data_IF_677975518990
#
_entry.id   IF_677975518990
#
_cell.length_a   1.000
_cell.length_b   1.000
_cell.length_c   1.000
_cell.angle_alpha   90.00
_cell.angle_beta   90.00
_cell.angle_gamma   90.00
#
_symmetry.space_group_name_H-M   'P 1'
#
loop_
_entity.id
_entity.type
_entity.pdbx_description
1 polymer ?
#
# COMPACT_ATOMS: atom_id res chain seq x y z
N UNK A 1 -0.27 35.12 6.28
CA UNK A 1 -1.73 35.79 6.43
C UNK A 1 -2.28 33.97 6.95
N UNK A 2 -3.44 34.63 8.09
CA UNK A 2 -3.79 33.65 8.80
C UNK A 2 -5.00 32.22 7.61
N UNK A 3 -5.61 33.71 7.50
CA UNK A 3 -6.05 32.82 5.91
C UNK A 3 -5.58 32.01 4.73
N UNK A 4 -4.09 32.14 4.30
CA UNK A 4 -3.48 31.42 4.09
C UNK A 4 -3.14 30.05 4.47
N UNK A 5 -2.87 30.09 5.41
CA UNK A 5 -2.57 28.91 6.79
C UNK A 5 -4.07 27.91 6.96
N UNK A 6 -4.91 28.74 7.21
CA UNK A 6 -5.97 27.92 7.09
C UNK A 6 -6.52 26.85 5.98
N UNK A 7 -6.56 27.76 4.80
CA UNK A 7 -6.76 27.00 3.48
C UNK A 7 -6.21 25.37 3.12
N UNK A 8 -4.42 25.91 3.42
CA UNK A 8 -3.29 25.23 3.86
C UNK A 8 -3.64 23.26 4.71
N UNK A 9 -4.37 23.85 5.53
CA UNK A 9 -4.71 23.13 6.76
C UNK A 9 -6.25 21.95 6.06
N UNK A 10 -6.67 22.85 5.22
CA UNK A 10 -8.10 22.06 4.41
C UNK A 10 -7.70 20.88 3.53
N UNK A 11 -6.52 21.73 2.97
CA UNK A 11 -5.98 20.59 1.34
C UNK A 11 -5.09 19.79 2.25
N UNK A 12 -4.62 19.40 3.12
CA UNK A 12 -3.83 18.37 3.82
C UNK A 12 -4.56 17.75 4.35
N UNK A 13 -5.53 18.33 5.18
CA UNK A 13 -6.50 17.57 6.16
C UNK A 13 -7.39 16.67 4.73
N UNK A 14 -8.05 16.99 3.55
CA UNK A 14 -8.24 15.75 2.75
C UNK A 14 -7.83 14.74 2.07
N UNK A 15 -5.99 15.38 1.67
CA UNK A 15 -4.88 14.28 1.52
C UNK A 15 -4.40 13.26 2.74
N UNK A 16 -4.31 13.48 4.25
CA UNK A 16 -4.96 12.60 4.88
C UNK A 16 -5.77 11.78 5.02
N UNK A 17 -6.96 12.30 4.88
CA UNK A 17 -8.16 11.21 4.83
C UNK A 17 -7.98 10.31 3.45
N UNK A 18 -7.26 10.90 2.61
CA UNK A 18 -7.71 10.06 1.46
C UNK A 18 -6.48 8.81 1.63
N UNK A 19 -5.51 8.66 2.53
CA UNK A 19 -5.12 7.78 2.52
C UNK A 19 -5.65 6.06 3.01
N UNK A 20 -6.65 6.44 4.39
CA UNK A 20 -7.71 5.99 4.84
C UNK A 20 -8.64 5.53 4.04
N UNK A 21 -9.24 6.32 3.23
CA UNK A 21 -9.93 5.98 2.31
C UNK A 21 -10.30 4.97 1.15
N UNK A 22 -8.73 5.01 0.75
CA UNK A 22 -8.43 4.02 -0.44
C UNK A 22 -7.55 2.71 0.46
N UNK A 23 -7.76 2.46 1.75
CA UNK A 23 -7.33 1.72 2.33
C UNK A 23 -8.83 0.71 2.76
N UNK A 24 -10.15 1.72 3.00
CA UNK A 24 -11.49 1.34 2.65
C UNK A 24 -11.66 0.65 1.42
N UNK A 25 -11.56 1.35 0.49
CA UNK A 25 -11.95 0.67 -0.86
C UNK A 25 -11.27 -0.76 -0.72
N UNK A 26 -9.74 -0.94 -0.96
CA UNK A 26 -9.06 -1.86 -1.13
C UNK A 26 -9.87 -3.05 -0.13
N UNK A 27 -10.02 -2.87 1.47
CA UNK A 27 -10.75 -3.57 2.35
C UNK A 27 -12.02 -4.17 1.79
N UNK A 28 -13.52 -3.32 0.91
CA UNK A 28 -13.91 -3.41 0.28
C UNK A 28 -13.75 -4.58 -0.69
N UNK A 29 -12.82 -4.32 -1.73
CA UNK A 29 -12.45 -5.13 -2.86
C UNK A 29 -11.93 -6.56 -2.45
N UNK A 30 -10.82 -6.77 -1.29
CA UNK A 30 -10.42 -7.72 -0.73
C UNK A 30 -11.91 -8.57 -0.21
N UNK A 31 -12.35 -8.21 0.81
CA UNK A 31 -13.66 -8.95 1.21
C UNK A 31 -14.48 -9.72 0.50
N UNK A 32 -14.75 -8.88 -0.96
CA UNK A 32 -15.51 -9.39 -2.01
C UNK A 32 -14.91 -10.47 -2.42
N UNK A 33 -13.69 -10.50 -2.98
CA UNK A 33 -12.85 -11.35 -3.81
C UNK A 33 -12.44 -12.86 -2.78
N UNK A 34 -11.97 -12.46 -1.73
CA UNK A 34 -11.96 -13.64 -1.03
C UNK A 34 -12.76 -14.16 0.22
N UNK A 35 -14.14 -13.99 -0.07
CA UNK A 35 -15.42 -14.36 0.35
C UNK A 35 -15.68 -14.99 -1.08
N UNK A 36 -15.78 -14.37 -1.92
CA UNK A 36 -16.22 -15.30 -3.30
C UNK A 36 -15.18 -16.83 -3.73
N UNK A 37 -13.73 -16.11 -3.31
CA UNK A 37 -12.76 -16.99 -3.57
C UNK A 37 -12.95 -18.55 -2.64
N UNK A 38 -13.67 -17.81 -1.32
CA UNK A 38 -13.70 -19.35 -0.80
C UNK A 38 -15.02 -19.85 -0.87
N UNK A 39 -16.17 -19.64 -1.71
CA UNK A 39 -17.41 -19.84 -1.94
C UNK A 39 -16.92 -20.74 -3.53
N UNK A 40 -16.23 -19.82 -4.67
CA UNK A 40 -16.16 -20.59 -5.70
C UNK A 40 -15.34 -22.02 -5.85
N UNK A 41 -15.62 -22.84 -6.41
CA UNK A 41 -14.96 -24.25 -6.78
C UNK A 41 -14.67 -24.03 -8.34
N UNK A 42 -13.44 -24.24 -8.53
CA UNK A 42 -13.08 -24.74 -9.98
C UNK A 42 -11.77 -25.40 -10.04
N UNK A 43 -11.83 -26.58 -10.94
CA UNK A 43 -10.77 -27.27 -10.93
C UNK A 43 -10.27 -28.54 -10.12
N UNK A 44 -9.73 -28.73 -10.45
CA UNK A 44 -8.99 -30.26 -9.04
C UNK A 44 -7.20 -30.04 -9.09
N UNK A 45 -6.95 -29.91 -7.76
CA UNK A 45 -5.58 -30.31 -7.13
C UNK A 45 -5.09 -31.73 -7.40
N UNK A 46 -5.85 -32.57 -6.44
CA UNK A 46 -6.15 -33.63 -6.61
C UNK A 46 -6.70 -34.59 -7.40
N UNK A 47 -6.02 -35.47 -8.68
CA UNK A 47 -6.45 -36.62 -9.84
C UNK A 47 -7.94 -37.01 -8.97
N UNK A 48 -8.09 -37.34 -7.99
CA UNK A 48 -8.94 -38.23 -7.77
C UNK A 48 -10.14 -37.65 -6.80
N UNK A 49 -9.88 -36.60 -6.85
CA UNK A 49 -11.32 -35.97 -5.74
C UNK A 49 -12.28 -35.56 -6.87
N UNK A 50 -13.44 -36.22 -5.83
CA UNK A 50 -14.61 -36.15 -6.84
C UNK A 50 -15.20 -34.64 -6.89
N UNK A 51 -14.73 -33.99 -5.68
CA UNK A 51 -15.31 -32.35 -5.34
C UNK A 51 -14.58 -31.19 -5.83
N UNK A 52 -14.50 -30.20 -6.73
CA UNK A 52 -13.56 -28.93 -7.42
C UNK A 52 -13.17 -28.80 -6.12
N UNK A 53 -11.66 -27.87 -6.24
CA UNK A 53 -11.29 -27.18 -4.84
C UNK A 53 -11.63 -25.69 -5.29
N UNK A 54 -11.89 -25.28 -3.45
CA UNK A 54 -12.22 -24.07 -3.73
C UNK A 54 -11.01 -23.04 -4.06
N UNK A 55 -11.12 -21.94 -5.00
CA UNK A 55 -10.62 -21.07 -5.91
C UNK A 55 -9.02 -21.03 -4.81
N UNK A 56 -9.71 -20.44 -3.49
CA UNK A 56 -8.63 -19.79 -2.89
C UNK A 56 -7.44 -21.01 -2.30
N UNK A 57 -7.78 -22.15 -2.90
CA UNK A 57 -6.94 -23.51 -2.14
C UNK A 57 -5.56 -22.88 -2.85
N UNK A 58 -5.82 -22.62 -4.22
CA UNK A 58 -4.84 -22.25 -5.45
C UNK A 58 -3.30 -21.45 -4.95
N UNK A 59 -2.46 -21.77 -4.75
CA UNK A 59 -1.27 -20.77 -4.72
C UNK A 59 -1.05 -19.55 -5.52
N UNK A 60 -1.55 -19.64 -6.55
CA UNK A 60 -1.56 -18.12 -7.39
C UNK A 60 -2.76 -17.40 -7.57
N UNK A 61 -4.27 -17.82 -6.57
CA UNK A 61 -5.11 -17.32 -6.21
C UNK A 61 -4.59 -16.47 -4.88
N UNK A 62 -4.06 -17.30 -4.16
CA UNK A 62 -3.24 -16.60 -2.63
C UNK A 62 -2.72 -15.32 -2.82
N UNK A 63 -1.38 -15.50 -4.03
CA UNK A 63 -0.38 -14.80 -4.10
C UNK A 63 -1.42 -13.52 -5.19
N UNK A 64 -2.18 -13.31 -5.36
CA UNK A 64 -2.76 -12.74 -6.10
C UNK A 64 -3.90 -11.74 -4.93
N UNK A 65 -4.43 -12.06 -3.81
CA UNK A 65 -5.31 -11.62 -2.80
C UNK A 65 -4.52 -11.53 -1.48
N UNK A 66 -4.19 -11.97 -0.89
CA UNK A 66 -3.49 -11.76 0.16
C UNK A 66 -2.71 -10.65 0.40
N UNK A 67 -1.63 -10.80 -0.71
CA UNK A 67 -0.96 -9.48 -0.55
C UNK A 67 -1.82 -7.96 -0.42
N UNK A 68 -3.15 -8.02 -1.26
CA UNK A 68 -4.38 -7.10 -1.10
C UNK A 68 -4.93 -6.76 0.49
N UNK A 69 -4.98 -8.33 0.98
CA UNK A 69 -4.91 -7.47 2.72
C UNK A 69 -4.09 -7.46 3.56
N UNK A 70 -2.85 -7.25 2.63
CA UNK A 70 -1.73 -6.63 3.95
C UNK A 70 -1.91 -5.71 3.74
N UNK A 71 -1.97 -5.02 2.38
CA UNK A 71 -2.01 -3.26 2.13
C UNK A 71 -2.99 -2.94 2.45
N UNK A 72 -4.03 -3.51 2.61
CA UNK A 72 -5.61 -2.52 2.70
C UNK A 72 -5.29 -2.35 4.61
N UNK A 73 -4.76 -3.53 5.65
CA UNK A 73 -3.74 -2.75 6.78
C UNK A 73 -3.20 -2.15 6.88
N UNK A 74 -1.93 -2.35 5.74
CA UNK A 74 -1.18 -1.40 5.83
C UNK A 74 -1.59 0.25 6.10
N UNK A 75 -2.69 0.14 4.70
CA UNK A 75 -2.83 1.68 4.41
C UNK A 75 -4.23 1.96 5.39
N UNK A 76 -4.86 1.59 5.91
CA UNK A 76 -5.50 1.48 7.03
C UNK A 76 -5.08 2.38 8.49
N UNK A 77 -3.81 1.59 8.76
CA UNK A 77 -2.93 2.10 9.92
C UNK A 77 -2.28 3.16 9.90
N UNK A 78 -1.61 3.42 8.44
CA UNK A 78 -0.69 4.67 7.60
C UNK A 78 -1.98 5.76 7.95
N UNK A 79 -3.45 5.53 7.59
CA UNK A 79 -4.59 6.74 7.99
C UNK A 79 -4.46 7.25 9.17
N UNK A 80 -4.68 6.13 10.26
CA UNK A 80 -4.84 6.60 11.30
C UNK A 80 -3.68 7.56 11.93
N UNK A 81 -1.78 6.87 11.54
CA UNK A 81 -0.92 7.43 11.72
C UNK A 81 -0.81 8.75 10.74
N UNK A 82 -1.13 9.28 10.16
CA UNK A 82 -0.92 10.44 9.71
C UNK A 82 -2.33 11.26 9.46
N UNK A 83 -3.21 11.02 10.06
CA UNK A 83 -4.51 11.64 10.68
C UNK A 83 -4.11 12.11 12.05
N UNK A 84 -3.56 11.18 13.04
CA UNK A 84 -2.64 11.91 14.51
C UNK A 84 -1.80 12.62 13.98
N UNK A 85 -0.75 12.74 13.07
CA UNK A 85 -0.08 13.86 12.71
C UNK A 85 -0.62 14.83 12.47
N UNK A 86 -1.68 15.00 11.53
CA UNK A 86 -2.31 16.15 11.23
C UNK A 86 -2.67 16.88 12.23
N UNK A 87 -3.62 15.94 13.41
CA UNK A 87 -4.17 16.56 14.58
C UNK A 87 -3.05 17.40 15.44
N UNK A 88 -2.19 16.83 15.30
CA UNK A 88 -1.21 17.27 16.11
C UNK A 88 -0.51 18.52 15.56
N UNK A 89 -0.48 18.54 14.42
CA UNK A 89 0.36 19.81 13.77
C UNK A 89 -0.60 21.01 13.34
N UNK A 90 -2.10 20.84 13.76
CA UNK A 90 -2.74 22.06 13.90
C UNK A 90 -3.22 22.49 15.06
N UNK A 91 -2.74 21.54 16.64
CA UNK A 91 -2.42 22.13 17.59
C UNK A 91 -1.60 22.43 17.93
N UNK A 92 -0.05 22.19 16.96
CA UNK A 92 0.54 23.30 17.00
C UNK A 92 0.74 24.67 16.33
N UNK A 93 -0.26 24.19 15.81
CA UNK A 93 -0.04 25.92 15.07
C UNK A 93 -0.79 26.99 15.46
N UNK A 94 -1.97 26.43 16.28
CA UNK A 94 -2.58 27.75 17.10
C UNK A 94 -1.56 28.21 18.52
N UNK A 95 -0.54 27.18 18.69
CA UNK A 95 0.19 27.71 19.52
C UNK A 95 1.61 28.69 18.70
N UNK A 96 1.87 28.46 17.66
CA UNK A 96 2.47 29.04 17.11
C UNK A 96 4.05 27.91 16.13
N UNK A 97 3.79 26.89 16.78
CA UNK A 97 4.82 25.78 16.16
C UNK A 97 4.48 25.51 14.96
N UNK A 98 5.40 25.51 14.01
CA UNK A 98 5.39 24.88 12.80
C UNK A 98 6.05 23.63 12.09
N UNK A 99 7.03 23.30 12.79
CA UNK A 99 7.86 22.60 12.66
C UNK A 99 7.66 21.03 12.00
N UNK A 100 6.10 20.56 12.23
CA UNK A 100 5.40 19.40 11.82
C UNK A 100 5.17 19.43 10.61
N UNK A 101 4.44 20.85 9.78
CA UNK A 101 4.34 21.17 8.84
C UNK A 101 4.65 20.54 7.48
N UNK A 102 6.17 20.83 7.43
CA UNK A 102 6.99 19.95 6.35
C UNK A 102 6.37 18.83 5.58
N UNK A 103 6.85 18.25 7.41
CA UNK A 103 6.00 16.82 7.08
C UNK A 103 5.55 16.00 6.69
N UNK A 104 4.19 16.76 7.21
CA UNK A 104 2.95 16.27 7.17
C UNK A 104 2.43 16.45 5.65
N UNK A 105 3.09 17.75 5.14
CA UNK A 105 2.59 18.16 3.31
C UNK A 105 3.48 16.90 2.46
N UNK A 106 4.53 16.89 2.82
CA UNK A 106 5.57 15.57 2.49
C UNK A 106 5.09 14.28 1.92
N UNK A 107 4.45 14.37 3.35
CA UNK A 107 4.30 12.63 3.51
C UNK A 107 2.43 12.53 3.27
N UNK A 108 1.72 13.54 3.20
CA UNK A 108 0.34 13.71 2.58
C UNK A 108 0.21 13.81 1.43
N UNK A 109 1.03 14.30 0.69
CA UNK A 109 1.45 14.48 -1.33
C UNK A 109 1.48 12.88 -1.26
N UNK A 110 2.86 12.58 -1.00
CA UNK A 110 3.41 11.16 -1.64
C UNK A 110 2.44 10.16 -1.42
N UNK A 111 1.78 9.93 0.38
CA UNK A 111 0.90 8.87 0.33
C UNK A 111 -0.50 9.41 -0.45
N UNK A 112 -1.14 10.32 -1.00
CA UNK A 112 -2.09 10.30 -1.94
C UNK A 112 -1.34 9.88 -3.38
N UNK A 113 -0.27 9.83 -3.51
CA UNK A 113 -0.05 9.37 -5.08
C UNK A 113 0.35 7.83 -4.68
N UNK A 114 0.91 7.41 -4.09
CA UNK A 114 1.48 6.07 -4.00
C UNK A 114 0.24 5.17 -2.91
N UNK A 115 -0.58 5.47 -2.11
CA UNK A 115 -1.78 4.97 -1.90
C UNK A 115 -2.96 4.48 -2.69
N UNK A 116 -3.24 6.24 -3.67
CA UNK A 116 -4.47 5.61 -4.37
C UNK A 116 -3.86 4.77 -5.71
N UNK A 117 -2.53 5.43 -6.43
CA UNK A 117 -2.30 4.01 -7.09
C UNK A 117 -2.10 2.90 -7.03
N UNK A 118 -1.67 2.25 -5.37
CA UNK A 118 -1.48 0.70 -5.01
C UNK A 118 -3.10 0.03 -4.75
N UNK A 119 -3.69 1.20 -4.32
CA UNK A 119 -5.31 0.76 -4.17
C UNK A 119 -5.99 0.26 -5.17
N UNK A 120 -6.04 1.39 -6.33
CA UNK A 120 -6.33 1.07 -7.91
C UNK A 120 -5.99 -0.33 -8.29
N UNK A 121 -4.74 -0.18 -8.21
CA UNK A 121 -4.27 -1.38 -9.12
C UNK A 121 -4.86 -3.12 -8.05
N UNK A 122 -4.91 -3.04 -6.45
CA UNK A 122 -5.27 -4.08 -6.35
C UNK A 122 -6.73 -4.26 -5.92
N UNK A 123 -7.12 -3.07 -6.36
CA UNK A 123 -8.87 -3.35 -6.15
C UNK A 123 -8.81 -3.78 -7.95
N UNK A 124 -8.64 -3.75 -8.65
CA UNK A 124 -8.37 -4.56 -10.22
C UNK A 124 -8.00 -5.98 -10.24
N UNK A 125 -7.25 -6.19 -9.25
CA UNK A 125 -6.24 -7.34 -8.96
C UNK A 125 -7.75 -8.40 -8.39
N UNK A 126 -8.26 -7.60 -7.04
CA UNK A 126 -9.44 -8.64 -6.63
C UNK A 126 -10.45 -8.68 -7.49
N UNK A 127 -11.05 -7.75 -8.84
CA UNK A 127 -12.05 -8.07 -9.97
C UNK A 127 -11.48 -8.96 -10.60
N UNK A 128 -10.17 -9.41 -11.34
CA UNK A 128 -9.57 -10.76 -11.91
C UNK A 128 -9.86 -11.80 -11.14
N UNK A 129 -9.34 -11.50 -9.98
CA UNK A 129 -9.86 -12.46 -8.83
C UNK A 129 -10.96 -13.44 -9.15
N UNK A 130 -12.24 -12.63 -9.39
CA UNK A 130 -13.10 -13.33 -9.17
C UNK A 130 -14.05 -13.67 -11.03
N UNK A 131 -12.80 -14.15 -11.91
CA UNK A 131 -13.28 -14.34 -13.04
C UNK A 131 -14.07 -13.28 -13.74
N UNK A 132 -15.25 -14.15 -14.38
CA UNK A 132 -16.03 -13.50 -15.34
C UNK A 132 -16.64 -12.99 -14.64
N UNK A 133 -17.67 -13.71 -13.20
CA UNK A 133 -18.54 -12.58 -12.37
C UNK A 133 -17.98 -11.32 -11.74
N UNK A 134 -16.70 -11.12 -11.52
CA UNK A 134 -16.06 -10.56 -11.37
C UNK A 134 -16.51 -9.03 -12.96
N UNK A 135 -16.52 -8.91 -13.60
CA UNK A 135 -17.22 -8.18 -14.87
C UNK A 135 -18.53 -7.53 -14.49
N UNK A 136 -19.37 -8.69 -13.98
CA UNK A 136 -20.57 -7.81 -13.53
C UNK A 136 -20.65 -7.19 -12.64
N UNK A 137 -21.89 -5.45 -12.94
CA UNK A 137 -21.86 -5.01 -11.85
C UNK A 137 -22.68 -5.57 -10.48
N UNK A 138 -23.11 -6.42 -10.76
CA UNK A 138 -23.70 -7.60 -9.68
C UNK A 138 -22.13 -7.47 -8.55
N UNK A 139 -21.05 -7.72 -8.91
CA UNK A 139 -19.84 -7.90 -8.41
C UNK A 139 -19.46 -6.49 -7.39
N UNK A 140 -20.39 -5.50 -7.60
CA UNK A 140 -19.53 -4.33 -6.68
C UNK A 140 -18.59 -3.89 -7.56
N UNK A 141 -17.32 -4.78 -7.85
CA UNK A 141 -15.65 -4.36 -7.94
C UNK A 141 -15.95 -3.33 -9.03
N UNK A 142 -16.50 -3.38 -10.20
CA UNK A 142 -16.18 -2.07 -11.56
C UNK A 142 -16.37 -0.90 -10.62
N UNK A 143 -17.57 -0.37 -9.88
CA UNK A 143 -17.96 0.44 -9.19
C UNK A 143 -16.92 0.85 -8.00
N UNK A 144 -16.39 -0.04 -7.20
CA UNK A 144 -15.24 0.72 -6.34
C UNK A 144 -14.27 0.76 -6.82
N UNK A 145 -13.59 0.33 -8.12
CA UNK A 145 -12.71 0.33 -8.83
C UNK A 145 -12.58 1.94 -9.42
N UNK A 146 -14.01 2.50 -10.12
CA UNK A 146 -13.95 3.56 -10.49
C UNK A 146 -13.91 4.83 -9.90
N UNK A 147 -14.66 5.09 -8.31
CA UNK A 147 -14.42 5.97 -7.11
C UNK A 147 -13.30 5.76 -7.12
N UNK A 148 -12.38 4.82 -6.67
CA UNK A 148 -10.39 4.55 -6.12
C UNK A 148 -9.55 5.50 -7.19
N UNK A 149 -10.17 4.66 -8.35
CA UNK A 149 -8.60 5.55 -9.08
C UNK A 149 -9.23 6.59 -9.92
N UNK A 150 -10.37 7.32 -9.32
CA UNK A 150 -10.29 8.76 -9.43
C UNK A 150 -9.37 9.82 -8.27
N UNK A 151 -8.81 8.84 -7.81
CA UNK A 151 -8.32 9.67 -6.79
C UNK A 151 -6.90 9.65 -7.29
N UNK A 152 -6.46 9.14 -8.28
CA UNK A 152 -5.12 9.37 -9.04
C UNK A 152 -5.07 10.80 -9.71
N UNK A 153 -6.28 11.28 -9.52
CA UNK A 153 -6.10 12.61 -10.38
C UNK A 153 -6.89 13.74 -10.16
N UNK A 154 -7.74 13.39 -8.98
CA UNK A 154 -8.45 14.15 -7.69
C UNK A 154 -7.17 14.90 -6.52
N UNK A 155 -7.37 15.96 -6.18
CA UNK A 155 -6.27 16.60 -5.25
C UNK A 155 -5.17 16.53 -5.57
N UNK A 156 -4.46 16.76 -7.12
CA UNK A 156 -3.54 16.95 -7.82
C UNK A 156 -3.03 15.51 -8.06
N UNK A 157 -2.85 15.71 -9.67
CA UNK A 157 -2.24 14.61 -10.14
C UNK A 157 -0.72 13.47 -9.41
N UNK A 158 -0.72 12.57 -9.61
CA UNK A 158 0.27 12.09 -8.40
C UNK A 158 1.74 11.78 -8.86
N UNK A 159 1.94 12.09 -10.24
CA UNK A 159 3.57 12.37 -10.47
C UNK A 159 4.02 13.88 -9.96
N UNK A 160 2.64 14.79 -10.00
CA UNK A 160 2.85 16.36 -9.69
C UNK A 160 3.06 15.80 -8.24
N UNK A 161 2.31 15.43 -6.87
CA UNK A 161 2.33 15.12 -5.90
C UNK A 161 3.71 14.54 -5.32
N UNK A 162 4.22 13.64 -6.30
CA UNK A 162 5.12 13.00 -5.87
C UNK A 162 7.18 14.26 -5.90
N UNK A 163 6.79 15.07 -6.95
CA UNK A 163 7.18 16.44 -7.05
C UNK A 163 7.31 17.13 -5.31
N UNK A 164 6.18 17.37 -4.98
CA UNK A 164 6.20 18.08 -4.00
C UNK A 164 6.96 17.39 -2.51
N UNK A 165 6.91 15.85 -2.33
CA UNK A 165 7.48 15.43 -1.49
C UNK A 165 9.10 15.46 -1.66
N UNK A 166 9.39 15.50 -2.96
CA UNK A 166 10.89 14.74 -3.25
C UNK A 166 11.44 16.08 -3.37
N UNK A 167 10.86 17.43 -3.28
CA UNK A 167 11.64 18.95 -2.64
C UNK A 167 11.79 18.92 -1.24
N UNK A 168 10.69 18.38 -0.70
CA UNK A 168 11.69 18.31 0.79
C UNK A 168 12.01 16.88 1.16
N UNK A 169 12.47 16.11 0.30
CA UNK A 169 13.70 14.97 0.71
C UNK A 169 14.61 15.69 0.44
N UNK A 170 15.19 16.35 -1.26
CA UNK A 170 16.22 16.94 -0.86
C UNK A 170 16.76 17.99 -0.26
N UNK A 171 15.71 19.11 0.34
CA UNK A 171 16.05 19.80 1.06
C UNK A 171 16.49 19.24 2.54
N UNK A 172 16.26 17.91 3.03
CA UNK A 172 16.05 17.12 4.01
C UNK A 172 18.02 16.43 3.75
N UNK A 173 18.59 16.43 2.44
CA UNK A 173 19.63 15.90 2.37
C UNK A 173 20.04 17.13 2.64
N UNK A 174 20.12 18.07 2.19
CA UNK A 174 21.46 19.04 2.20
C UNK A 174 21.47 19.12 3.91
N UNK A 175 20.30 19.25 4.44
CA UNK A 175 20.06 19.53 6.50
C UNK A 175 20.93 17.99 7.07
N UNK A 176 20.78 17.02 6.48
CA UNK A 176 20.98 15.67 7.09
C UNK A 176 23.15 16.25 6.75
N UNK A 177 23.52 16.70 5.48
CA UNK A 177 24.66 16.86 5.22
C UNK A 177 25.03 17.89 5.99
N UNK A 178 24.36 18.91 6.89
CA UNK A 178 25.18 19.63 7.72
C UNK A 178 25.37 19.24 9.00
N UNK A 179 25.08 18.26 9.23
CA UNK A 179 24.62 17.62 10.44
C UNK A 179 23.78 18.24 11.52
N UNK A 180 22.52 18.80 10.86
CA UNK A 180 21.40 19.32 11.63
C UNK A 180 20.19 18.21 11.94
N UNK A 181 19.57 18.53 12.97
CA UNK A 181 18.63 17.75 13.57
C UNK A 181 17.44 17.48 12.55
N UNK A 182 17.16 16.31 12.21
CA UNK A 182 16.41 15.77 11.33
C UNK A 182 15.19 15.65 11.52
N UNK A 183 13.70 15.88 11.32
CA UNK A 183 12.51 15.57 11.78
C UNK A 183 12.17 13.95 11.61
N UNK A 184 11.23 13.42 12.25
CA UNK A 184 11.21 12.10 12.26
C UNK A 184 10.98 10.99 11.18
N UNK A 185 10.10 11.70 10.25
CA UNK A 185 9.88 11.38 8.78
C UNK A 185 12.02 10.83 7.47
N UNK A 186 12.52 11.69 8.22
CA UNK A 186 13.39 11.89 6.99
C UNK A 186 14.65 11.58 7.86
N UNK A 187 14.78 10.76 9.15
CA UNK A 187 15.52 10.68 10.06
C UNK A 187 16.40 9.73 9.35
N UNK A 188 16.22 8.61 8.63
CA UNK A 188 16.50 7.48 8.07
C UNK A 188 17.98 8.04 7.18
N UNK A 189 17.46 9.25 6.75
CA UNK A 189 18.90 9.72 5.77
C UNK A 189 20.29 10.09 6.65
N UNK A 190 20.00 10.71 8.39
CA UNK A 190 21.40 10.61 8.66
C UNK A 190 21.84 9.44 9.45
N UNK A 191 20.89 7.98 8.74
CA UNK A 191 21.90 7.03 9.40
C UNK A 191 22.54 6.40 8.96
N UNK A 192 23.75 5.93 9.46
CA UNK A 192 24.51 4.49 8.59
C UNK A 192 23.90 3.19 8.63
N UNK A 193 23.44 3.26 7.73
CA UNK A 193 23.05 1.60 7.16
C UNK A 193 24.09 0.87 6.85
N UNK A 194 23.64 -0.57 6.70
CA UNK A 194 24.31 -1.34 6.40
C UNK A 194 24.68 -1.23 5.05
N UNK A 195 25.86 -2.28 4.38
CA UNK A 195 26.35 -2.21 2.79
C UNK A 195 25.52 -3.13 2.37
N UNK A 196 25.36 -4.25 2.89
CA UNK A 196 24.55 -5.99 2.73
C UNK A 196 23.86 -5.97 3.80
N UNK A 197 22.73 -6.35 2.94
CA UNK A 197 21.72 -7.00 4.17
C UNK A 197 22.28 -8.56 4.62
N UNK A 198 21.69 -9.07 5.35
CA UNK A 198 22.12 -10.31 6.22
C UNK A 198 20.52 -10.72 6.35
N UNK A 199 19.53 -10.23 5.36
CA UNK A 199 18.40 -11.35 5.36
C UNK A 199 18.11 -12.64 4.99
N UNK A 200 17.88 -13.76 5.33
CA UNK A 200 17.87 -15.35 4.78
C UNK A 200 19.40 -15.60 4.99
N UNK A 201 20.41 -14.98 5.50
CA UNK A 201 21.22 -15.41 5.56
C UNK A 201 21.67 -16.26 6.94
N UNK A 202 20.98 -16.35 8.12
CA UNK A 202 21.11 -17.06 9.76
C UNK A 202 19.61 -17.19 9.66
N UNK A 203 19.61 -18.12 10.58
CA UNK A 203 18.29 -18.17 11.36
C UNK A 203 17.84 -17.21 12.44
N UNK A 204 17.13 -16.22 11.98
CA UNK A 204 16.90 -15.09 12.78
C UNK A 204 15.08 -15.77 13.07
N UNK A 205 14.76 -15.12 14.33
CA UNK A 205 13.43 -14.77 14.55
C UNK A 205 12.38 -13.85 13.50
N UNK A 206 11.39 -14.09 13.57
CA UNK A 206 10.33 -13.23 12.58
C UNK A 206 10.65 -11.72 12.83
N UNK A 207 10.81 -11.83 14.02
CA UNK A 207 10.99 -9.78 14.16
C UNK A 207 12.24 -9.34 14.10
N UNK A 208 13.32 -9.98 13.86
CA UNK A 208 14.77 -9.78 13.52
C UNK A 208 14.56 -9.55 11.62
N UNK A 209 14.21 -11.03 11.33
CA UNK A 209 14.02 -10.58 10.19
C UNK A 209 13.41 -9.69 9.46
N UNK A 210 12.03 -9.20 9.85
CA UNK A 210 11.12 -7.40 9.85
C UNK A 210 12.09 -6.42 10.42
N UNK A 211 13.33 -6.22 11.01
CA UNK A 211 13.81 -5.17 10.88
C UNK A 211 14.97 -4.85 10.31
N UNK A 212 15.23 -6.40 9.81
CA UNK A 212 15.82 -6.61 8.48
C UNK A 212 15.52 -5.86 7.24
N UNK A 213 14.61 -6.07 6.69
CA UNK A 213 13.80 -5.66 5.81
C UNK A 213 13.29 -4.49 6.13
N UNK A 214 13.20 -3.73 6.88
CA UNK A 214 12.62 -2.48 7.38
C UNK A 214 14.30 -1.11 7.02
N UNK A 215 15.38 -1.63 7.27
CA UNK A 215 16.16 -1.43 7.23
C UNK A 215 17.09 -1.59 6.02
N UNK A 216 16.49 -3.04 5.55
CA UNK A 216 16.86 -2.78 3.88
C UNK A 216 15.94 -1.59 3.07
N UNK A 217 15.10 -1.50 3.43
CA UNK A 217 13.86 -0.19 2.75
C UNK A 217 14.56 1.28 2.99
N UNK A 218 15.04 1.68 4.39
CA UNK A 218 15.76 2.93 4.41
C UNK A 218 16.85 3.09 4.04
N UNK A 219 17.96 1.86 3.79
CA UNK A 219 18.61 1.64 2.67
C UNK A 219 18.53 2.45 1.24
N UNK A 220 17.49 1.75 0.89
CA UNK A 220 16.86 1.90 -0.79
C UNK A 220 16.58 3.04 -0.88
N UNK A 221 15.90 3.79 0.07
CA UNK A 221 14.89 5.11 0.19
C UNK A 221 16.55 6.31 0.74
N UNK A 222 17.14 5.98 1.53
CA UNK A 222 18.32 6.89 1.58
C UNK A 222 19.25 6.78 0.20
N UNK A 223 19.63 5.73 -0.50
CA UNK A 223 20.25 5.48 -1.26
C UNK A 223 19.91 6.90 -2.50
N UNK A 224 18.43 6.45 -3.02
CA UNK A 224 17.99 7.25 -4.35
C UNK A 224 17.76 8.13 -3.79
N UNK A 225 17.54 9.03 -2.67
CA UNK A 225 17.02 10.31 -2.27
C UNK A 225 18.60 11.10 -2.43
N UNK A 226 19.66 10.58 -1.93
CA UNK A 226 21.47 10.86 -1.82
C UNK A 226 21.36 11.10 -3.47
N UNK A 227 21.36 9.96 -4.09
CA UNK A 227 21.92 10.03 -5.66
C UNK A 227 21.34 10.87 -5.87
N UNK A 228 19.45 11.21 -6.10
CA UNK A 228 19.03 12.55 -6.63
C UNK A 228 19.70 13.89 -6.41
N UNK A 229 19.88 13.62 -5.30
CA UNK A 229 19.99 15.19 -4.88
C UNK A 229 21.93 15.26 -5.29
N UNK A 230 22.72 14.17 -5.44
CA UNK A 230 24.00 14.61 -5.62
C UNK A 230 24.00 15.02 -7.43
N UNK A 231 23.06 14.20 -7.81
CA UNK A 231 22.99 14.20 -9.89
C UNK A 231 22.48 16.00 -9.84
N UNK A 232 21.67 16.10 -8.84
CA UNK A 232 20.74 17.91 -9.28
C UNK A 232 21.99 18.83 -8.79
N UNK A 233 22.07 18.45 -7.92
CA UNK A 233 23.57 19.68 -7.52
C UNK A 233 24.90 19.51 -8.33
N UNK A 234 24.99 18.69 -9.06
CA UNK A 234 26.16 18.17 -9.97
C UNK A 234 25.81 18.76 -11.52
N UNK A 235 24.32 18.98 -11.83
CA UNK A 235 23.94 19.46 -12.69
C UNK A 235 23.46 21.25 -12.91
N UNK A 236 23.69 21.89 -11.44
CA UNK A 236 23.43 23.17 -11.37
C UNK A 236 25.02 23.58 -11.45
N UNK A 237 26.04 22.91 -10.69
CA UNK A 237 27.41 23.01 -10.78
C UNK A 237 27.86 23.07 -12.26
N UNK A 238 27.19 22.34 -13.23
CA UNK A 238 27.53 22.36 -14.43
C UNK A 238 27.40 23.82 -15.34
N UNK A 239 27.02 24.65 -14.73
CA UNK A 239 25.85 25.77 -15.50
C UNK A 239 24.64 25.53 -15.38
N UNK A 240 23.94 24.58 -15.73
CA UNK A 240 21.84 23.93 -15.78
C UNK A 240 21.56 25.23 -14.39
N UNK A 241 20.07 25.82 -14.67
CA UNK A 241 19.17 26.53 -14.13
C UNK A 241 18.72 25.54 -13.11
N UNK A 242 18.45 25.84 -11.88
CA UNK A 242 17.88 24.89 -10.88
C UNK A 242 17.07 24.17 -11.45
N UNK A 243 15.92 25.47 -12.18
CA UNK A 243 14.54 24.55 -12.83
C UNK A 243 14.90 23.90 -14.19
N UNK A 244 15.31 24.04 -14.59
CA UNK A 244 16.24 23.08 -15.62
C UNK A 244 16.78 21.59 -14.98
N UNK A 245 17.53 21.81 -14.24
CA UNK A 245 18.39 20.47 -13.49
C UNK A 245 16.88 20.02 -13.05
N UNK A 246 16.08 20.46 -12.38
CA UNK A 246 14.78 20.17 -11.63
C UNK A 246 14.08 19.29 -12.64
N UNK A 247 13.79 19.71 -13.97
CA UNK A 247 13.08 18.99 -15.08
C UNK A 247 13.42 17.82 -15.40
N UNK A 248 14.99 17.97 -15.51
CA UNK A 248 15.36 16.73 -16.08
C UNK A 248 16.13 16.07 -14.89
N UNK A 249 15.62 15.75 -13.87
CA UNK A 249 15.79 15.10 -12.85
C UNK A 249 14.11 14.56 -12.52
N UNK A 250 13.46 15.08 -13.17
CA UNK A 250 11.96 14.79 -12.12
C UNK A 250 11.57 13.07 -11.93
N UNK A 251 11.90 12.60 -12.91
CA UNK A 251 11.75 11.05 -12.92
C UNK A 251 12.40 10.38 -11.81
N UNK A 252 13.62 10.75 -12.10
CA UNK A 252 14.44 9.92 -10.62
C UNK A 252 14.12 10.42 -8.84
N UNK A 253 13.84 11.89 -9.19
CA UNK A 253 13.39 12.69 -8.04
C UNK A 253 12.15 12.24 -7.53
N UNK A 254 10.99 12.03 -8.30
CA UNK A 254 10.21 11.53 -8.22
C UNK A 254 10.16 9.63 -7.93
N UNK A 255 10.67 8.90 -8.25
CA UNK A 255 10.92 7.44 -8.07
C UNK A 255 11.80 7.73 -6.50
N UNK A 256 13.00 8.52 -5.84
CA UNK A 256 13.07 8.53 -4.56
C UNK A 256 11.98 8.83 -3.77
N UNK A 257 10.64 9.86 -3.86
CA UNK A 257 9.72 10.12 -3.17
C UNK A 257 9.16 9.22 -3.08
N UNK A 258 8.57 8.46 -4.32
CA UNK A 258 7.52 7.06 -4.13
C UNK A 258 8.34 5.69 -2.82
N UNK A 259 10.02 5.73 -3.24
CA UNK A 259 10.53 4.83 -2.70
C UNK A 259 9.81 5.46 -0.39
N UNK A 260 10.53 6.85 -0.34
CA UNK A 260 10.16 7.41 0.93
C UNK A 260 8.80 7.07 1.24
N UNK A 261 7.99 7.01 0.46
CA UNK A 261 6.52 7.13 0.89
C UNK A 261 6.11 5.86 1.38
N UNK A 262 6.89 4.84 0.72
CA UNK A 262 6.36 2.99 0.57
C UNK A 262 7.12 2.95 2.23
N UNK A 263 8.62 3.38 2.49
CA UNK A 263 9.38 3.25 3.33
C UNK A 263 8.11 3.67 4.88
N UNK A 264 7.68 4.96 4.87
CA UNK A 264 6.52 5.65 5.69
C UNK A 264 5.29 4.27 5.72
N UNK A 265 5.07 3.84 5.13
CA UNK A 265 3.38 2.71 4.78
C UNK A 265 4.26 1.45 5.81
N UNK A 266 5.91 0.78 5.41
CA UNK A 266 6.10 0.09 6.06
C UNK A 266 6.58 -0.08 7.39
N UNK A 267 7.20 0.91 7.86
CA UNK A 267 7.04 1.78 9.40
C UNK A 267 6.32 2.13 9.90
N UNK A 268 4.97 2.99 9.76
CA UNK A 268 3.66 2.80 10.32
C UNK A 268 2.94 1.19 10.26
N UNK A 269 2.74 0.39 9.67
CA UNK A 269 2.12 -0.79 9.73
C UNK A 269 3.27 -1.66 10.85
N UNK A 270 4.41 -1.62 11.26
CA UNK A 270 4.86 -2.00 12.23
C UNK A 270 5.20 -1.56 13.37
N UNK A 271 4.96 -0.51 13.24
CA UNK A 271 4.53 0.46 14.81
C UNK A 271 3.20 0.21 15.36
N UNK A 272 2.29 -0.10 14.53
CA UNK A 272 1.04 -0.53 14.75
C UNK A 272 1.18 -2.04 15.11
N UNK A 273 1.77 -3.09 14.95
CA UNK A 273 2.03 -4.19 15.27
C UNK A 273 2.33 -4.43 16.48
N UNK A 274 3.43 -3.67 16.30
CA UNK A 274 4.54 -3.68 18.25
C UNK A 274 3.07 -3.26 19.33
N UNK A 275 2.60 -2.47 18.69
CA UNK A 275 1.68 -1.12 19.70
C UNK A 275 0.19 -2.60 19.71
N UNK A 276 0.16 -3.67 19.07
CA UNK A 276 -0.73 -4.59 18.97
C UNK A 276 -1.11 -5.03 20.39
N UNK A 277 -2.21 -5.76 20.94
CA UNK A 277 -2.38 -6.86 21.80
C UNK A 277 -1.94 -7.76 21.65
N UNK A 278 -1.45 -8.24 22.42
CA UNK A 278 -0.30 -9.76 22.40
C UNK A 278 -1.78 -10.73 21.53
N UNK A 279 -2.41 -10.74 21.67
CA UNK A 279 -3.55 -11.81 21.06
C UNK A 279 -3.80 -11.70 19.37
N UNK A 280 -3.29 -10.60 19.46
CA UNK A 280 -3.58 -9.77 17.79
C UNK A 280 -2.58 -9.83 17.12
N UNK A 281 -1.13 -9.73 17.98
CA UNK A 281 0.15 -9.29 16.94
C UNK A 281 0.08 -10.76 16.70
N UNK A 282 0.23 -12.25 16.67
CA UNK A 282 0.93 -13.14 15.62
C UNK A 282 0.26 -13.03 14.20
N UNK A 283 -0.84 -12.64 14.21
CA UNK A 283 -1.97 -12.90 12.87
C UNK A 283 -1.59 -11.52 11.97
N UNK A 284 -1.19 -9.99 13.01
CA UNK A 284 -0.77 -9.21 11.97
C UNK A 284 0.73 -8.95 11.96
N UNK A 285 1.45 -10.01 12.48
CA UNK A 285 2.75 -10.22 12.34
C UNK A 285 3.44 -10.64 11.19
N UNK A 286 2.11 -11.58 10.80
CA UNK A 286 2.10 -12.67 9.36
C UNK A 286 1.53 -11.92 8.58
N UNK A 287 1.11 -10.93 8.43
CA UNK A 287 0.15 -10.12 7.56
C UNK A 287 1.39 -9.06 7.42
N UNK A 288 2.15 -8.01 8.26
CA UNK A 288 3.39 -7.59 8.30
C UNK A 288 4.48 -8.16 7.37
N UNK A 289 5.01 -9.36 7.52
CA UNK A 289 5.81 -10.16 7.02
C UNK A 289 5.57 -10.45 5.43
N UNK A 290 4.46 -10.81 5.51
CA UNK A 290 3.71 -10.55 3.70
C UNK A 290 4.07 -9.48 3.36
N UNK A 291 3.48 -8.33 3.82
CA UNK A 291 3.71 -6.91 3.14
C UNK A 291 5.20 -7.07 2.89
N UNK A 292 6.37 -6.65 3.79
CA UNK A 292 7.66 -6.39 3.46
C UNK A 292 8.02 -7.74 2.33
N UNK A 293 7.67 -8.74 2.45
CA UNK A 293 8.34 -9.80 1.52
C UNK A 293 7.85 -9.61 0.11
N UNK A 294 6.53 -9.04 0.28
CA UNK A 294 6.29 -8.65 -1.10
C UNK A 294 6.92 -7.54 -1.73
N UNK A 295 6.70 -6.16 -0.82
CA UNK A 295 7.04 -5.15 -1.19
C UNK A 295 8.84 -4.97 -1.63
N UNK A 296 9.49 -5.50 -0.78
CA UNK A 296 11.01 -5.96 -1.08
C UNK A 296 11.10 -6.38 -2.81
N UNK A 297 10.53 -7.84 -2.98
CA UNK A 297 10.38 -8.50 -4.35
C UNK A 297 9.59 -7.43 -5.31
N UNK A 298 9.18 -6.67 -5.19
CA UNK A 298 8.45 -5.46 -5.99
C UNK A 298 9.63 -4.51 -6.28
N UNK A 299 10.59 -4.43 -5.23
CA UNK A 299 11.58 -3.37 -5.01
C UNK A 299 12.95 -4.10 -5.08
N UNK A 300 13.10 -5.14 -5.70
CA UNK A 300 14.49 -6.18 -5.97
C UNK A 300 15.30 -5.17 -6.95
N UNK A 301 14.64 -4.49 -8.02
CA UNK A 301 15.88 -4.08 -8.73
C UNK A 301 16.78 -3.29 -7.75
N UNK A 302 16.19 -2.24 -7.07
CA UNK A 302 17.00 -1.54 -6.81
C UNK A 302 17.66 -2.03 -5.30
N UNK A 303 17.49 -3.29 -4.59
CA UNK A 303 18.21 -3.47 -3.67
C UNK A 303 19.32 -4.55 -4.48
N UNK A 304 19.53 -5.13 -5.74
CA UNK A 304 19.99 -5.35 -6.24
C UNK A 304 21.61 -4.42 -6.63
N UNK A 305 20.83 -3.27 -7.27
CA UNK A 305 21.56 -2.57 -7.45
C UNK A 305 22.98 -2.32 -7.70
N UNK A 306 23.55 -1.93 -5.69
CA UNK A 306 24.49 -1.52 -5.53
C UNK A 306 24.99 -2.92 -4.44
N UNK A 307 24.49 -4.22 -5.06
CA UNK A 307 24.84 -5.47 -4.40
C UNK A 307 24.28 -5.15 -2.56
N UNK A 308 23.44 -4.56 -2.50
CA UNK A 308 22.78 -4.73 -0.67
C UNK A 308 22.22 -5.83 -0.70
N UNK A 309 21.48 -6.68 -1.97
CA UNK A 309 20.38 -7.91 -1.57
C UNK A 309 21.85 -8.60 -2.68
N UNK A 310 21.28 -9.90 -2.92
CA UNK A 310 21.93 -11.08 -3.48
C UNK A 310 20.72 -11.95 -4.41
N UNK A 311 20.98 -12.01 -5.64
CA UNK A 311 19.83 -13.40 -5.86
C UNK A 311 19.58 -14.50 -5.66
N UNK A 312 20.03 -14.70 -4.43
CA UNK A 312 19.91 -16.01 -3.43
C UNK A 312 18.69 -15.43 -2.68
N UNK A 313 18.92 -14.34 -1.70
CA UNK A 313 18.29 -13.64 -0.79
C UNK A 313 17.21 -13.10 -1.53
N UNK A 314 16.93 -12.74 -2.83
CA UNK A 314 15.28 -12.46 -3.24
C UNK A 314 14.92 -14.10 -3.64
N UNK A 315 15.54 -15.02 -3.99
CA UNK A 315 14.74 -16.41 -3.59
C UNK A 315 14.63 -16.75 -2.44
N UNK A 316 15.08 -16.25 -1.60
CA UNK A 316 14.71 -16.95 -0.26
C UNK A 316 13.37 -15.81 -0.13
N UNK A 317 13.02 -14.28 0.14
CA UNK A 317 12.23 -13.86 0.04
C UNK A 317 10.82 -14.27 -0.99
N UNK A 318 11.03 -14.56 -1.97
CA UNK A 318 10.13 -15.30 -2.53
C UNK A 318 9.66 -16.75 -1.98
N UNK A 319 10.20 -17.60 -1.31
CA UNK A 319 10.11 -18.82 -0.81
C UNK A 319 8.90 -18.41 0.59
N UNK A 320 10.11 -17.40 1.08
CA UNK A 320 8.55 -16.53 2.60
C UNK A 320 7.65 -16.47 2.31
N UNK A 321 7.89 -15.40 1.06
CA UNK A 321 6.02 -15.17 0.30
C UNK A 321 5.79 -16.54 0.33
N UNK A 322 5.53 -17.65 -0.26
CA UNK A 322 4.57 -18.88 0.04
C UNK A 322 4.85 -19.46 1.35
N UNK A 323 5.56 -19.41 2.21
CA UNK A 323 5.36 -19.54 3.43
C UNK A 323 4.04 -18.80 3.80
N UNK A 324 3.84 -17.38 4.23
CA UNK A 324 3.36 -16.56 4.50
C UNK A 324 1.70 -16.49 3.97
N UNK A 325 1.97 -16.90 2.48
CA UNK A 325 0.55 -17.20 2.13
C UNK A 325 0.09 -18.72 2.99
N UNK A 326 0.46 -19.61 3.04
CA UNK A 326 0.13 -20.81 3.97
C UNK A 326 -0.15 -20.31 5.00
N UNK A 327 0.70 -19.36 5.98
CA UNK A 327 0.00 -19.08 7.13
C UNK A 327 -1.45 -18.18 7.34
N UNK A 328 -1.55 -17.34 5.96
CA UNK A 328 -3.02 -16.51 6.22
C UNK A 328 -3.88 -17.28 5.61
N UNK A 329 -3.71 -18.32 5.06
CA UNK A 329 -4.86 -18.96 4.44
C UNK A 329 -5.97 -19.70 5.12
N UNK A 330 -5.75 -20.15 6.36
CA UNK A 330 -6.44 -20.70 7.20
C UNK A 330 -7.47 -19.33 7.66
N UNK A 331 -6.67 -17.89 8.20
CA UNK A 331 -7.37 -16.52 8.41
C UNK A 331 -8.42 -15.86 7.35
N UNK A 332 -7.85 -15.93 5.98
CA UNK A 332 -8.51 -15.24 5.11
C UNK A 332 -9.59 -14.69 5.26
N UNK A 333 -10.55 -15.22 5.75
CA UNK A 333 -11.52 -14.86 5.59
C UNK A 333 -12.27 -14.32 6.81
N UNK A 334 -11.70 -14.61 7.80
CA UNK A 334 -11.62 -14.04 9.47
C UNK A 334 -11.18 -12.81 9.25
N UNK A 335 -9.67 -12.59 8.27
CA UNK A 335 -8.94 -11.37 8.67
C UNK A 335 -10.07 -9.98 7.66
N UNK A 336 -10.89 -10.57 6.55
CA UNK A 336 -11.58 -9.59 5.52
C UNK A 336 -13.02 -9.45 6.84
N UNK A 337 -13.28 -10.15 6.93
CA UNK A 337 -14.39 -9.93 8.28
C UNK A 337 -14.37 -8.86 9.51
N UNK A 338 -13.45 -8.76 9.97
CA UNK A 338 -12.70 -7.58 10.68
C UNK A 338 -13.04 -6.52 10.54
N UNK A 339 -13.54 -6.16 9.11
CA UNK A 339 -13.42 -4.61 8.35
C UNK A 339 -14.72 -4.39 8.82
N UNK A 340 -15.66 -5.21 9.13
CA UNK A 340 -16.88 -5.24 9.43
C UNK A 340 -17.97 -4.91 8.23
N UNK A 341 -17.50 -4.91 7.22
CA UNK A 341 -18.42 -4.62 6.18
C UNK A 341 -19.78 -5.16 5.89
N UNK A 342 -20.74 -4.44 6.27
CA UNK A 342 -21.95 -5.05 5.69
C UNK A 342 -22.95 -5.22 4.51
N UNK A 343 -23.50 -6.25 4.26
CA UNK A 343 -23.49 -7.20 2.79
C UNK A 343 -24.39 -5.22 1.99
N UNK A 344 -25.09 -4.54 2.48
CA UNK A 344 -25.51 -3.14 1.80
C UNK A 344 -24.29 -2.27 1.91
N UNK A 345 -23.67 -2.39 2.28
CA UNK A 345 -22.14 -1.46 2.09
C UNK A 345 -21.08 -1.98 1.27
N UNK A 346 -21.11 -3.26 1.23
CA UNK A 346 -20.18 -3.85 0.29
C UNK A 346 -21.24 -3.63 -1.22
N UNK A 347 -22.32 -3.78 -1.10
CA UNK A 347 -23.10 -3.99 -2.58
C UNK A 347 -23.19 -4.46 -3.42
N UNK A 348 -22.66 -6.04 -2.92
CA UNK A 348 -22.09 -6.92 -3.85
C UNK A 348 -22.45 -8.43 -3.56
N UNK A 349 -23.11 -8.67 -4.70
CA UNK A 349 -23.49 -10.41 -5.14
C UNK A 349 -22.22 -11.76 -4.17
N UNK A 350 -21.24 -11.26 -4.71
CA UNK A 350 -20.10 -12.02 -4.10
C UNK A 350 -19.37 -12.40 -3.11
N UNK A 351 -19.82 -10.68 -2.43
CA UNK A 351 -19.10 -10.93 -1.51
C UNK A 351 -20.06 -10.96 0.05
N UNK A 352 -21.43 -11.54 0.04
CA UNK A 352 -22.39 -11.67 0.75
C UNK A 352 -22.06 -12.58 1.84
N UNK A 353 -21.94 -11.91 2.79
CA UNK A 353 -21.20 -12.53 4.29
C UNK A 353 -21.95 -13.73 4.37
N UNK A 354 -23.32 -14.07 3.89
CA UNK A 354 -23.53 -15.84 4.02
C UNK A 354 -22.72 -16.56 3.22
N UNK A 355 -22.19 -16.28 2.33
CA UNK A 355 -21.63 -16.78 1.21
C UNK A 355 -22.76 -17.74 0.37
N UNK A 356 -23.50 -17.05 -0.14
CA UNK A 356 -25.09 -17.73 -0.64
C UNK A 356 -25.09 -16.84 -2.35
N UNK A 357 -23.75 -17.11 -2.72
CA UNK A 357 -23.20 -16.17 -4.37
C UNK A 357 -24.88 -16.61 -5.36
N UNK A 358 -24.66 -17.84 -5.57
CA UNK A 358 -25.22 -18.48 -7.14
C UNK A 358 -26.56 -17.98 -6.58
N UNK A 359 -27.24 -18.50 -5.82
CA UNK A 359 -29.02 -17.97 -5.57
C UNK A 359 -29.34 -16.36 -5.80
N UNK A 360 -28.25 -15.64 -5.07
CA UNK A 360 -28.31 -14.02 -5.21
C UNK A 360 -27.90 -13.65 -6.34
N UNK A 361 -26.77 -14.21 -7.75
CA UNK A 361 -26.63 -13.62 -8.86
C UNK A 361 -28.06 -14.22 -9.62
N UNK A 362 -28.39 -15.28 -9.32
CA UNK A 362 -29.66 -15.63 -10.42
C UNK A 362 -30.66 -14.61 -10.31
N UNK A 363 -31.18 -13.99 -8.71
CA UNK A 363 -32.17 -13.03 -8.23
C UNK A 363 -31.52 -12.05 -9.27
N UNK A 364 -30.37 -11.04 -8.79
CA UNK A 364 -29.65 -10.51 -9.12
C UNK A 364 -30.05 -9.95 -10.52
N UNK A 365 -29.68 -11.05 -11.78
CA UNK A 365 -30.19 -11.71 -13.04
C UNK A 365 -31.31 -10.95 -13.47
N UNK A 366 -32.32 -11.64 -12.53
CA UNK A 366 -33.72 -11.36 -12.95
C UNK A 366 -34.58 -10.30 -12.47
N UNK A 367 -33.85 -9.61 -11.36
CA UNK A 367 -34.65 -7.96 -11.30
C UNK A 367 -33.75 -7.26 -12.68
N UNK A 368 -33.18 -7.56 -13.82
CA UNK A 368 -32.47 -6.42 -14.61
C UNK A 368 -33.26 -6.11 -15.71
N UNK A 369 -33.79 -5.18 -15.78
CA UNK A 369 -34.60 -4.02 -16.38
C UNK A 369 -34.76 -4.92 -17.90
N UNK A 370 -33.68 -5.74 -18.35
CA UNK A 370 -33.88 -6.12 -19.32
C UNK A 370 -34.82 -7.38 -19.61
N UNK A 371 -35.22 -7.96 -18.48
CA UNK A 371 -35.71 -9.27 -17.91
C UNK A 371 -37.20 -9.16 -17.82
N UNK A 372 -37.71 -7.56 -18.22
CA UNK A 372 -39.11 -7.43 -17.31
C UNK A 372 -39.99 -7.90 -18.36
N UNK A 373 -39.89 -8.11 -19.42
CA UNK A 373 -40.39 -8.04 -20.51
C UNK A 373 -40.19 -9.48 -21.18
N UNK A 374 -40.78 -11.00 -21.46
CA UNK A 374 -40.26 -11.78 -22.21
C UNK A 374 -40.72 -11.67 -23.82
N UNK A 375 -40.18 -11.66 -24.66
CA UNK A 375 -41.00 -11.45 -26.13
C UNK A 375 -40.97 -12.70 -26.61
N UNK A 376 -42.01 -13.11 -26.17
CA UNK A 376 -42.88 -14.88 -26.54
C UNK A 376 -42.96 -14.68 -28.79
N UNK A 377 -41.65 -15.31 -29.44
CA UNK A 377 -41.90 -15.45 -31.03
C UNK A 377 -42.95 -15.79 -31.57
#
# INVERSE_FOLDING_TARGET
>A
PIHAKLNYGLMVFIRAQMTYMHGVYLCSAATIAIRYSSVRRQGRIEKDSQREVQVLDYQTQQYRLFPQIARAYAFLFTGFEIMNIYNETMDGIDKGETDLLPDLHALTSGLKSVVTFIAGSGIEQCRMACGGHGYSEASGLPKIYGIAIAGCTYEGENMVMLQQAARYLLKSVETAARGEPLSYSVKFLGKKGERRSRVGMQAEADDQEIETLLSSLEHIARRLTVEASQEFEKRVKMGETRERAWIELTVEINRAARVYTRLFIAQSFHRRVVAAPSSLRPVLTDLLSLYLHYECVDMAHHLLHDGHFTGDQINYLKKRIYEDLRKIRPNAVSLVDSFDHSDRLLNSVLGKRDGNVYDALFQWAKNSELNYTDVSM
#
